data_IF_562369544146
#
_entry.id   IF_562369544146
#
_cell.length_a   1.000
_cell.length_b   1.000
_cell.length_c   1.000
_cell.angle_alpha   90.00
_cell.angle_beta   90.00
_cell.angle_gamma   90.00
#
_symmetry.space_group_name_H-M   'P 1'
#
loop_
_entity.id
_entity.type
_entity.pdbx_description
1 polymer ?
#
# COMPACT_ATOMS: atom_id res chain seq x y z
N UNK A 1 -18.56 28.79 -2.30
CA UNK A 1 -17.29 30.01 -3.07
C UNK A 1 -16.43 29.78 -1.55
N UNK A 2 -15.80 28.80 -1.73
CA UNK A 2 -14.37 28.34 -1.28
C UNK A 2 -13.59 29.65 -1.45
N UNK A 3 -12.91 30.20 -0.56
CA UNK A 3 -11.88 30.97 -0.62
C UNK A 3 -10.43 30.27 -1.00
N UNK A 4 -10.45 30.52 -2.62
CA UNK A 4 -9.12 29.85 -3.31
C UNK A 4 -8.02 30.39 -2.18
N UNK A 5 -7.83 29.75 -1.41
CA UNK A 5 -6.22 29.62 -1.14
C UNK A 5 -5.30 29.47 -1.65
N UNK A 6 -4.40 30.76 -2.24
CA UNK A 6 -2.88 30.53 -3.13
C UNK A 6 -2.62 29.23 -2.72
N UNK A 7 -2.97 28.29 -4.07
CA UNK A 7 -2.28 26.91 -4.10
C UNK A 7 -0.70 27.34 -3.71
N UNK A 8 0.11 27.81 -4.14
CA UNK A 8 1.24 28.69 -4.05
C UNK A 8 1.98 28.92 -2.51
N UNK A 9 0.96 29.23 -1.61
CA UNK A 9 0.94 29.56 -0.27
C UNK A 9 1.14 28.57 0.51
N UNK A 10 -0.08 27.37 -0.12
CA UNK A 10 -0.66 26.00 0.64
C UNK A 10 0.85 24.94 0.09
N UNK A 11 1.55 25.21 -0.21
CA UNK A 11 2.83 24.59 -1.15
C UNK A 11 3.97 24.95 -0.33
N UNK A 12 4.04 25.94 0.56
CA UNK A 12 5.06 26.35 1.19
C UNK A 12 4.74 26.37 2.56
N UNK A 13 3.57 25.53 3.38
CA UNK A 13 3.39 25.49 4.63
C UNK A 13 4.26 24.13 4.97
N UNK A 14 4.26 24.45 5.98
CA UNK A 14 5.03 23.06 6.87
C UNK A 14 4.16 22.32 7.70
N UNK A 15 4.66 21.03 7.44
CA UNK A 15 4.54 20.11 8.40
C UNK A 15 5.23 19.22 9.02
N UNK A 16 4.93 19.06 10.63
CA UNK A 16 6.25 18.45 11.23
C UNK A 16 5.66 17.14 11.81
N UNK A 17 6.34 16.09 12.48
CA UNK A 17 6.45 14.60 12.01
C UNK A 17 5.46 14.85 13.28
N UNK A 18 4.72 15.69 14.42
CA UNK A 18 4.02 15.04 15.40
C UNK A 18 2.71 15.15 14.59
N UNK A 19 2.64 16.00 14.07
CA UNK A 19 1.11 15.95 12.85
C UNK A 19 1.00 14.87 12.12
N UNK A 20 1.76 14.34 11.81
CA UNK A 20 2.35 12.96 10.82
C UNK A 20 1.83 11.57 11.44
N UNK A 21 0.94 10.79 11.92
CA UNK A 21 0.91 9.81 12.60
C UNK A 21 1.54 8.50 12.43
N UNK A 22 1.66 8.70 11.02
CA UNK A 22 1.97 7.24 10.14
C UNK A 22 3.48 7.49 10.12
N UNK A 23 3.78 6.07 10.74
CA UNK A 23 5.59 5.83 11.11
C UNK A 23 6.50 6.34 10.24
N UNK A 24 6.15 5.69 8.90
CA UNK A 24 7.34 5.51 8.13
C UNK A 24 7.38 7.29 7.48
N UNK A 25 6.70 8.12 7.26
CA UNK A 25 6.20 9.57 6.98
C UNK A 25 6.72 10.27 8.33
N UNK A 26 6.87 10.03 9.58
CA UNK A 26 7.52 10.93 10.25
C UNK A 26 8.62 10.25 10.67
N UNK A 27 8.79 9.48 10.81
CA UNK A 27 10.73 9.11 10.64
C UNK A 27 11.44 9.58 9.45
N UNK A 28 10.54 10.03 8.08
CA UNK A 28 11.18 10.42 7.23
C UNK A 28 11.56 11.91 7.09
N UNK A 29 10.17 12.34 7.66
CA UNK A 29 10.41 14.01 8.22
C UNK A 29 11.70 14.11 9.39
N UNK A 30 11.43 13.38 10.46
CA UNK A 30 12.75 13.53 11.55
C UNK A 30 14.18 13.30 10.72
N UNK A 31 14.40 12.45 9.99
CA UNK A 31 15.47 12.11 9.22
C UNK A 31 16.03 13.38 8.09
N UNK A 32 15.17 13.62 7.24
CA UNK A 32 15.35 14.39 6.04
C UNK A 32 14.48 15.80 6.31
N UNK A 33 13.90 16.21 7.26
CA UNK A 33 13.51 17.51 7.46
C UNK A 33 14.39 18.20 7.91
N UNK A 34 14.16 19.60 7.56
CA UNK A 34 14.36 21.37 7.58
C UNK A 34 13.69 21.84 8.98
N UNK A 35 14.77 21.89 9.93
CA UNK A 35 14.26 22.71 11.25
C UNK A 35 13.41 24.03 10.80
N UNK A 36 12.20 24.31 10.93
CA UNK A 36 10.74 24.92 10.59
C UNK A 36 9.84 25.39 12.20
N UNK A 37 9.00 25.99 11.63
CA UNK A 37 7.68 25.98 12.50
C UNK A 37 6.51 25.25 11.93
N UNK A 38 5.86 23.88 12.00
CA UNK A 38 4.56 24.15 11.75
C UNK A 38 3.76 24.68 11.26
N UNK A 39 2.92 24.71 10.37
CA UNK A 39 1.57 25.96 10.12
C UNK A 39 0.67 25.01 11.14
N UNK A 40 0.32 23.75 11.48
CA UNK A 40 -0.55 23.30 11.72
C UNK A 40 -0.63 23.33 13.45
N UNK A 41 0.36 22.45 14.05
CA UNK A 41 0.69 22.81 15.49
C UNK A 41 1.41 24.03 16.31
N UNK A 42 2.15 24.78 14.92
CA UNK A 42 3.01 25.81 15.88
C UNK A 42 3.59 25.50 16.50
N UNK A 43 4.33 23.62 15.84
CA UNK A 43 4.95 23.13 16.86
C UNK A 43 6.21 23.51 15.91
N UNK A 44 7.73 23.41 16.72
CA UNK A 44 9.10 24.05 16.22
C UNK A 44 9.59 22.36 16.64
N UNK A 45 10.56 22.53 15.20
CA UNK A 45 11.32 21.36 15.06
C UNK A 45 11.73 20.80 13.61
N UNK A 46 11.63 19.22 13.54
CA UNK A 46 11.76 19.07 11.85
C UNK A 46 10.60 18.75 10.82
N UNK A 47 10.57 19.57 9.82
CA UNK A 47 9.26 20.09 9.16
C UNK A 47 9.48 19.79 7.67
N UNK A 48 8.77 19.08 6.97
CA UNK A 48 8.47 19.29 5.24
C UNK A 48 7.59 20.26 5.00
N UNK A 49 8.17 20.54 3.20
CA UNK A 49 6.99 21.73 3.27
C UNK A 49 5.60 20.56 2.42
N UNK A 50 4.73 21.24 2.40
CA UNK A 50 2.96 20.27 1.80
C UNK A 50 3.58 20.00 0.48
N UNK A 51 4.18 20.63 -0.23
CA UNK A 51 4.85 20.02 -1.55
C UNK A 51 5.37 18.78 -1.97
N UNK A 52 6.44 18.99 -0.91
CA UNK A 52 7.35 17.58 -0.26
C UNK A 52 6.21 16.16 0.30
N UNK A 53 5.73 16.81 1.03
CA UNK A 53 4.40 15.58 1.74
C UNK A 53 3.48 15.67 0.36
N UNK A 54 2.61 16.35 -0.45
CA UNK A 54 1.55 15.80 -1.85
C UNK A 54 2.77 14.83 -2.35
N UNK A 55 3.77 15.05 -2.80
CA UNK A 55 5.21 14.18 -4.13
C UNK A 55 4.78 12.79 -3.12
N UNK A 56 4.84 12.39 -1.97
CA UNK A 56 4.82 11.29 -1.44
C UNK A 56 3.49 10.45 -1.25
N UNK A 57 2.35 11.52 -0.78
CA UNK A 57 1.15 11.06 -1.45
C UNK A 57 0.79 10.72 -2.28
N UNK A 58 1.02 11.02 -3.27
CA UNK A 58 0.91 11.17 -5.16
C UNK A 58 1.32 9.61 -5.38
N UNK A 59 2.49 9.27 -4.87
CA UNK A 59 3.02 8.02 -4.71
C UNK A 59 2.52 6.82 -4.49
N UNK A 60 2.19 6.99 -2.93
CA UNK A 60 1.22 6.13 -2.26
C UNK A 60 -0.20 5.87 -3.24
N UNK A 61 -0.54 6.59 -3.37
CA UNK A 61 -2.01 6.85 -4.45
C UNK A 61 -1.81 6.18 -5.62
N UNK A 62 -0.98 6.48 -6.37
CA UNK A 62 -0.47 5.71 -7.98
C UNK A 62 -0.30 4.08 -7.23
N UNK A 63 0.36 3.67 -6.01
CA UNK A 63 0.76 2.34 -5.76
C UNK A 63 -0.31 1.51 -5.27
N UNK A 64 -1.40 2.00 -4.37
CA UNK A 64 -2.71 1.40 -3.86
C UNK A 64 -3.50 1.88 -3.78
N UNK A 65 -3.99 3.08 -4.31
CA UNK A 65 -5.47 3.38 -4.53
C UNK A 65 -5.98 3.61 -6.16
N UNK A 66 -6.89 3.05 -6.10
CA UNK A 66 -7.46 3.97 -7.61
C UNK A 66 -8.93 4.71 -7.51
N UNK A 67 -9.00 5.49 -8.20
CA UNK A 67 -10.58 6.33 -8.10
C UNK A 67 -11.93 5.39 -8.94
N UNK A 68 -12.79 5.60 -8.03
CA UNK A 68 -13.88 4.85 -8.12
C UNK A 68 -14.66 5.60 -9.02
N UNK A 69 -15.82 5.09 -10.10
CA UNK A 69 -16.40 5.44 -11.02
C UNK A 69 -17.45 6.30 -10.39
N UNK A 70 -17.68 7.71 -10.39
CA UNK A 70 -18.85 8.17 -10.08
C UNK A 70 -20.34 7.88 -10.67
N UNK A 71 -20.80 6.39 -11.36
CA UNK A 71 -21.68 6.33 -11.68
C UNK A 71 -21.57 4.65 -11.19
N UNK A 72 -22.81 3.95 -11.23
CA UNK A 72 -22.66 2.86 -10.94
C UNK A 72 -22.58 2.05 -12.25
N UNK A 73 -22.18 0.70 -11.94
CA UNK A 73 -21.26 -0.46 -12.84
C UNK A 73 -22.78 -0.91 -13.62
N UNK A 74 -23.28 -1.25 -14.96
CA UNK A 74 -24.22 -1.41 -15.67
C UNK A 74 -25.08 -2.85 -15.14
N UNK A 75 -24.45 -3.72 -13.94
CA UNK A 75 -24.60 -4.47 -13.23
C UNK A 75 -25.64 -4.48 -12.39
N UNK A 76 -24.75 -3.19 -11.42
CA UNK A 76 -25.28 -2.42 -10.18
C UNK A 76 -27.02 -1.64 -10.75
N UNK A 77 -26.59 -1.23 -11.93
CA UNK A 77 -28.31 -0.69 -12.20
C UNK A 77 -28.99 -1.20 -12.70
N UNK A 78 -28.83 -2.40 -13.16
CA UNK A 78 -29.77 -3.82 -13.49
C UNK A 78 -30.06 -4.32 -11.88
N UNK A 79 -29.22 -4.31 -11.09
CA UNK A 79 -29.70 -4.46 -9.61
C UNK A 79 -30.83 -3.74 -9.09
N UNK A 80 -30.32 -2.20 -8.91
CA UNK A 80 -31.46 -0.84 -8.89
C UNK A 80 -32.93 -1.00 -9.54
N UNK A 81 -33.20 -1.57 -10.75
CA UNK A 81 -34.11 -1.55 -11.97
C UNK A 81 -34.87 -2.57 -10.99
N UNK A 82 -34.31 -3.68 -10.46
CA UNK A 82 -35.36 -4.61 -9.84
C UNK A 82 -36.30 -4.69 -8.96
N UNK A 83 -37.46 -5.04 -9.07
CA UNK A 83 -38.07 -4.56 -7.59
C UNK A 83 -38.14 -5.68 -6.75
N UNK A 84 -37.01 -6.42 -6.94
CA UNK A 84 -37.45 -7.61 -5.98
C UNK A 84 -35.97 -7.48 -4.96
N UNK A 85 -35.32 -6.57 -5.78
CA UNK A 85 -33.80 -6.37 -4.78
C UNK A 85 -34.61 -4.94 -4.29
N UNK A 86 -33.14 -5.44 -2.82
CA UNK A 86 -33.40 -3.87 -2.01
C UNK A 86 -31.91 -3.02 -1.92
N UNK A 87 -31.45 -2.93 -3.18
CA UNK A 87 -30.13 -2.88 -3.75
C UNK A 87 -30.14 -1.13 -3.66
N UNK A 88 -29.41 -0.15 -3.26
CA UNK A 88 -29.21 0.65 -2.94
C UNK A 88 -27.71 1.49 -3.46
N UNK A 89 -27.88 2.33 -5.02
CA UNK A 89 -26.38 2.14 -4.72
C UNK A 89 -26.14 3.77 -4.31
N UNK A 90 -24.61 3.47 -3.70
CA UNK A 90 -23.52 4.56 -3.48
C UNK A 90 -22.65 4.58 -4.24
N UNK A 91 -21.95 5.46 -4.36
CA UNK A 91 -20.81 5.33 -4.76
C UNK A 91 -19.33 4.95 -3.98
N UNK A 92 -18.95 3.69 -4.55
CA UNK A 92 -17.84 3.23 -3.60
C UNK A 92 -16.32 3.82 -3.26
N UNK A 93 -16.10 3.30 -2.63
CA UNK A 93 -14.83 3.88 -2.04
C UNK A 93 -15.04 5.50 -0.91
N UNK A 94 -13.79 6.17 -0.68
CA UNK A 94 -14.35 7.03 -0.16
C UNK A 94 -13.74 8.21 -0.26
N UNK A 95 -14.01 9.44 0.36
CA UNK A 95 -13.51 10.81 -0.38
C UNK A 95 -11.98 10.94 -0.02
N UNK A 96 -11.19 11.51 -1.53
CA UNK A 96 -10.18 11.63 -1.04
C UNK A 96 -9.31 12.26 0.16
N UNK A 97 -9.61 13.22 0.48
CA UNK A 97 -9.48 14.35 2.07
C UNK A 97 -9.73 13.22 2.76
N UNK A 98 -10.76 12.45 3.07
CA UNK A 98 -10.83 10.95 3.99
C UNK A 98 -9.27 10.09 4.18
N UNK A 99 -9.20 9.55 2.04
CA UNK A 99 -8.38 8.72 2.42
C UNK A 99 -6.83 8.94 2.77
N UNK A 100 -6.70 10.23 2.28
CA UNK A 100 -5.10 11.40 2.92
C UNK A 100 -5.18 11.38 3.94
N UNK A 101 -6.68 11.87 5.15
CA UNK A 101 -6.85 11.19 6.27
C UNK A 101 -5.59 10.20 6.82
N UNK A 102 -6.74 9.12 6.60
CA UNK A 102 -6.72 7.89 7.13
C UNK A 102 -5.14 7.24 6.90
N UNK A 103 -4.74 7.59 5.67
CA UNK A 103 -2.84 6.95 5.21
C UNK A 103 -2.36 7.91 6.02
N UNK A 104 -1.87 9.25 6.31
CA UNK A 104 -1.25 9.68 6.28
C UNK A 104 -1.40 9.95 8.40
N UNK A 105 -2.11 9.42 8.91
CA UNK A 105 -2.49 9.57 9.98
C UNK A 105 -2.73 11.35 10.54
N UNK A 106 -3.34 12.10 9.37
CA UNK A 106 -3.00 13.51 9.57
C UNK A 106 -4.60 14.19 9.89
N UNK A 107 -4.68 15.46 10.28
CA UNK A 107 -5.94 16.20 10.70
C UNK A 107 -6.22 16.83 9.29
N UNK A 108 -7.87 16.94 9.48
CA UNK A 108 -8.48 17.28 7.98
C UNK A 108 -7.82 18.69 7.29
N UNK A 109 -7.33 19.76 8.06
CA UNK A 109 -7.02 20.58 7.38
C UNK A 109 -5.63 20.19 6.71
N UNK A 110 -4.51 19.94 6.59
CA UNK A 110 -3.64 19.52 6.36
C UNK A 110 -4.17 18.31 4.99
N UNK A 111 -5.22 17.80 5.28
CA UNK A 111 -5.29 16.88 4.21
C UNK A 111 -6.30 17.31 2.94
N UNK A 112 -6.57 18.64 3.60
CA UNK A 112 -7.35 19.45 2.27
C UNK A 112 -6.27 20.36 1.19
N UNK A 113 -5.49 20.70 2.45
CA UNK A 113 -4.18 21.63 1.87
C UNK A 113 -3.68 20.59 1.12
N UNK A 114 -3.13 19.59 0.76
CA UNK A 114 -2.67 18.45 0.28
C UNK A 114 -3.42 18.03 -0.81
N UNK A 115 -4.67 18.27 -0.45
CA UNK A 115 -5.57 17.62 -1.94
C UNK A 115 -5.60 18.37 -2.52
N UNK A 116 -5.63 19.99 -2.38
CA UNK A 116 -5.70 21.10 -3.42
C UNK A 116 -4.66 21.10 -3.88
N UNK A 117 -3.12 20.94 -3.30
CA UNK A 117 -1.93 20.93 -4.31
C UNK A 117 -1.67 19.39 -5.37
N UNK A 118 -2.28 18.44 -4.94
CA UNK A 118 -2.56 17.30 -5.68
C UNK A 118 -3.74 17.74 -6.88
N UNK A 119 -4.60 18.23 -6.48
CA UNK A 119 -5.97 19.08 -7.42
C UNK A 119 -4.89 19.66 -9.02
N UNK A 120 -4.43 20.53 -9.00
CA UNK A 120 -3.64 21.50 -9.27
C UNK A 120 -2.64 20.85 -10.08
N UNK A 121 -2.25 20.20 -9.41
CA UNK A 121 -1.12 19.26 -10.08
C UNK A 121 -1.20 18.22 -10.91
N UNK A 122 -2.37 17.73 -10.84
CA UNK A 122 -3.25 16.70 -11.90
C UNK A 122 -4.11 17.32 -12.31
N UNK A 123 -4.16 18.53 -12.70
CA UNK A 123 -5.19 19.49 -13.17
C UNK A 123 -5.28 19.29 -14.96
N UNK A 124 -5.83 18.98 -15.44
CA UNK A 124 -6.08 18.65 -17.61
C UNK A 124 -6.24 19.71 -17.73
N UNK A 125 -5.32 19.81 -19.29
CA UNK A 125 -5.28 21.39 -19.52
C UNK A 125 -6.57 22.38 -19.64
N UNK A 126 -7.07 23.26 -19.42
CA UNK A 126 -7.87 24.17 -19.13
C UNK A 126 -8.83 24.42 -20.57
N UNK A 127 -8.35 24.43 -21.37
CA UNK A 127 -8.61 24.29 -22.93
C UNK A 127 -9.73 22.82 -23.26
N UNK A 128 -9.29 21.84 -22.50
CA UNK A 128 -9.79 20.82 -22.66
C UNK A 128 -10.90 20.06 -21.56
N UNK A 129 -11.69 20.84 -21.60
CA UNK A 129 -12.94 20.61 -20.69
C UNK A 129 -13.92 19.62 -21.34
N UNK A 130 -13.45 18.24 -20.40
CA UNK A 130 -14.27 17.14 -21.19
C UNK A 130 -16.12 17.26 -20.50
N UNK A 131 -15.64 18.05 -19.05
CA UNK A 131 -16.42 17.82 -17.85
C UNK A 131 -16.60 16.02 -17.32
N UNK A 132 -15.52 15.81 -17.67
CA UNK A 132 -15.22 14.57 -16.47
C UNK A 132 -14.63 14.82 -15.24
N UNK A 133 -14.88 14.29 -14.17
CA UNK A 133 -13.59 14.45 -12.78
C UNK A 133 -12.85 14.21 -13.05
N UNK A 134 -11.81 14.94 -12.95
CA UNK A 134 -10.30 14.63 -12.38
C UNK A 134 -9.74 13.85 -11.23
N UNK A 135 -8.29 13.91 -11.29
CA UNK A 135 -7.99 13.15 -10.36
C UNK A 135 -7.65 14.20 -9.42
N UNK A 136 -7.70 13.67 -7.65
CA UNK A 136 -8.03 14.41 -7.01
C UNK A 136 -9.30 15.56 -6.42
N UNK A 137 -9.92 15.75 -7.50
CA UNK A 137 -11.22 16.55 -7.45
C UNK A 137 -12.05 16.19 -6.12
N UNK A 138 -12.49 17.81 -5.61
CA UNK A 138 -12.97 17.48 -4.23
C UNK A 138 -14.05 16.26 -3.79
N UNK A 139 -14.83 15.86 -4.74
CA UNK A 139 -15.55 14.97 -4.48
C UNK A 139 -15.30 13.55 -4.91
N UNK A 140 -13.92 13.22 -5.59
CA UNK A 140 -13.34 11.96 -6.13
C UNK A 140 -12.95 11.25 -4.55
N UNK A 141 -13.51 10.02 -4.87
CA UNK A 141 -13.74 8.94 -3.84
C UNK A 141 -12.73 8.15 -5.09
N UNK A 142 -11.71 7.09 -3.65
CA UNK A 142 -11.00 6.30 -4.26
C UNK A 142 -11.26 5.10 -3.24
N UNK A 143 -10.46 3.97 -3.45
CA UNK A 143 -10.70 2.25 -3.14
C UNK A 143 -8.97 2.27 -3.12
N UNK A 144 -8.99 1.25 -1.79
CA UNK A 144 -7.24 0.28 -2.30
C UNK A 144 -7.97 -0.32 -3.65
N UNK A 145 -6.45 -0.61 -3.99
CA UNK A 145 -6.45 -1.29 -5.38
C UNK A 145 -7.05 -3.04 -5.17
N UNK A 146 -7.74 -3.58 -5.66
CA UNK A 146 -8.19 -4.88 -5.34
C UNK A 146 -6.73 -5.57 -6.63
N UNK A 147 -5.80 -6.03 -5.38
CA UNK A 147 -4.94 -7.33 -5.90
C UNK A 147 -5.38 -8.18 -6.63
N UNK A 148 -5.97 -8.37 -7.68
CA UNK A 148 -6.01 -9.58 -8.57
C UNK A 148 -5.26 -10.75 -8.74
N UNK A 149 -5.20 -11.37 -7.93
CA UNK A 149 -4.25 -12.40 -8.01
C UNK A 149 -4.54 -13.70 -9.01
N UNK A 150 -5.49 -13.48 -9.81
CA UNK A 150 -6.28 -14.37 -11.08
C UNK A 150 -5.13 -14.82 -11.72
N UNK A 151 -4.21 -14.10 -12.17
CA UNK A 151 -2.88 -14.07 -13.39
C UNK A 151 -1.51 -14.97 -12.78
N UNK A 152 -1.91 -14.30 -11.02
CA UNK A 152 -1.20 -15.15 -10.45
C UNK A 152 -0.59 -16.71 -9.89
N UNK A 153 -2.33 -16.66 -9.38
CA UNK A 153 -3.23 -18.03 -9.35
C UNK A 153 -2.87 -18.97 -10.47
N UNK A 154 -3.35 -18.60 -11.66
CA UNK A 154 -2.92 -19.20 -13.00
C UNK A 154 -1.46 -19.65 -13.23
N UNK A 155 -0.75 -18.80 -13.46
CA UNK A 155 0.87 -19.18 -13.37
C UNK A 155 1.28 -20.22 -12.75
N UNK A 156 1.09 -19.95 -11.10
CA UNK A 156 1.33 -20.87 -10.37
C UNK A 156 0.57 -22.20 -10.44
N UNK A 157 -0.43 -22.51 -10.55
CA UNK A 157 -1.44 -23.64 -11.19
C UNK A 157 -0.24 -24.54 -12.64
N UNK A 158 -0.36 -23.79 -13.15
CA UNK A 158 0.40 -23.92 -14.68
C UNK A 158 1.95 -24.51 -14.19
N UNK A 159 2.81 -23.66 -13.77
CA UNK A 159 4.23 -24.12 -12.77
C UNK A 159 3.44 -25.48 -11.79
N UNK A 160 2.45 -25.78 -10.93
CA UNK A 160 2.15 -26.55 -10.18
C UNK A 160 2.39 -27.92 -11.23
N UNK A 161 1.81 -27.96 -12.54
CA UNK A 161 1.32 -28.98 -13.43
C UNK A 161 2.67 -29.58 -14.20
N UNK A 162 3.10 -28.64 -14.67
CA UNK A 162 4.62 -28.73 -15.18
C UNK A 162 5.25 -29.55 -13.96
N UNK A 163 5.76 -29.45 -13.13
CA UNK A 163 6.36 -30.35 -12.25
C UNK A 163 5.99 -31.42 -11.96
N UNK A 164 4.43 -31.41 -12.11
CA UNK A 164 3.83 -33.49 -11.82
C UNK A 164 3.86 -33.41 -12.82
N UNK A 165 3.79 -33.09 -13.93
CA UNK A 165 3.52 -33.65 -15.61
C UNK A 165 4.92 -34.15 -16.39
N UNK A 166 5.88 -32.71 -16.47
CA UNK A 166 6.91 -32.79 -17.22
C UNK A 166 8.14 -33.06 -16.69
N UNK A 167 9.50 -33.91 -16.37
CA UNK A 167 10.12 -34.43 -16.19
C UNK A 167 10.62 -34.19 -15.01
N UNK A 168 10.92 -35.14 -13.96
CA UNK A 168 12.02 -35.05 -12.75
C UNK A 168 12.72 -34.66 -12.53
N UNK A 169 13.18 -32.83 -13.21
CA UNK A 169 14.27 -32.46 -13.69
C UNK A 169 13.47 -30.89 -13.63
N UNK A 170 14.44 -29.62 -12.85
CA UNK A 170 13.96 -28.65 -12.55
C UNK A 170 13.49 -28.11 -14.16
N UNK A 171 12.85 -27.36 -14.78
CA UNK A 171 12.27 -26.85 -16.05
C UNK A 171 13.19 -25.34 -15.90
N UNK A 172 13.36 -24.37 -17.80
CA UNK A 172 13.61 -23.66 -17.65
C UNK A 172 12.83 -22.41 -17.27
N UNK A 173 11.66 -22.48 -17.30
CA UNK A 173 10.28 -22.17 -17.66
C UNK A 173 9.73 -22.02 -15.77
N UNK A 174 10.14 -23.18 -15.25
CA UNK A 174 10.00 -23.50 -13.90
C UNK A 174 11.14 -22.11 -12.83
N UNK A 175 12.52 -22.14 -13.59
CA UNK A 175 13.32 -21.58 -12.85
C UNK A 175 12.95 -19.96 -13.75
N UNK A 176 12.58 -19.58 -14.38
CA UNK A 176 12.15 -18.33 -14.48
C UNK A 176 11.11 -17.44 -14.01
N UNK A 177 10.22 -18.87 -13.75
CA UNK A 177 8.90 -18.12 -12.81
C UNK A 177 9.49 -17.97 -11.56
N UNK A 178 10.25 -18.64 -10.52
CA UNK A 178 10.68 -18.40 -9.31
C UNK A 178 11.54 -17.09 -9.00
N UNK A 179 12.31 -17.18 -10.04
CA UNK A 179 13.41 -15.90 -10.46
C UNK A 179 12.08 -14.33 -10.54
N UNK A 180 11.57 -14.77 -11.04
CA UNK A 180 10.36 -13.45 -11.22
C UNK A 180 9.60 -13.13 -9.91
N UNK A 181 9.13 -14.51 -9.39
CA UNK A 181 8.56 -14.29 -8.03
C UNK A 181 9.34 -13.71 -6.92
N UNK A 182 10.65 -14.33 -6.92
CA UNK A 182 11.71 -13.84 -5.58
C UNK A 182 12.83 -12.78 -6.13
N UNK A 183 12.14 -11.96 -7.18
CA UNK A 183 13.01 -10.99 -7.85
C UNK A 183 13.03 -10.12 -6.63
N UNK A 184 14.69 -9.01 -6.23
CA UNK A 184 14.96 -8.10 -5.14
C UNK A 184 14.69 -8.63 -4.15
N UNK A 185 13.69 -9.75 -3.58
CA UNK A 185 13.75 -10.22 -2.30
C UNK A 185 15.39 -9.87 -1.88
N UNK A 186 16.85 -10.30 -1.94
CA UNK A 186 17.72 -10.13 -1.28
C UNK A 186 17.92 -8.96 -1.23
N UNK A 187 17.84 -7.68 -1.80
CA UNK A 187 17.88 -6.56 -1.82
C UNK A 187 16.86 -5.80 -0.47
N UNK A 188 15.88 -6.30 -0.45
CA UNK A 188 14.50 -6.00 0.35
C UNK A 188 15.67 -5.86 2.02
N UNK A 189 14.97 -4.29 2.99
CA UNK A 189 15.55 -4.76 4.11
C UNK A 189 14.32 -3.87 4.65
N UNK A 190 13.88 -4.77 6.32
CA UNK A 190 13.15 -4.46 6.83
C UNK A 190 13.07 -2.70 7.70
N UNK A 191 12.47 -2.26 8.14
CA UNK A 191 12.97 -1.36 8.87
C UNK A 191 14.10 -0.83 9.58
N UNK A 192 14.36 -1.64 10.34
CA UNK A 192 15.44 -1.69 10.81
C UNK A 192 16.74 -1.84 10.52
N UNK A 193 16.30 -2.13 9.25
CA UNK A 193 17.44 -1.92 7.93
C UNK A 193 18.46 -3.65 7.98
N UNK A 194 17.78 -4.71 8.68
CA UNK A 194 18.09 -5.93 8.59
C UNK A 194 17.52 -6.26 7.27
N UNK A 195 18.29 -7.46 6.91
CA UNK A 195 17.63 -8.31 5.18
C UNK A 195 16.49 -8.96 5.75
N UNK A 196 15.79 -8.99 4.79
CA UNK A 196 14.63 -10.19 4.59
C UNK A 196 15.07 -11.63 4.53
N UNK A 197 16.39 -11.58 3.87
CA UNK A 197 17.24 -12.99 3.73
C UNK A 197 18.24 -13.15 4.94
N UNK A 198 17.83 -13.93 5.35
CA UNK A 198 18.78 -14.79 6.54
C UNK A 198 19.50 -16.03 6.01
N UNK A 199 21.00 -15.90 5.95
CA UNK A 199 21.89 -16.88 6.09
C UNK A 199 21.55 -17.71 7.66
N UNK A 200 21.37 -18.71 7.21
CA UNK A 200 21.29 -19.69 8.46
C UNK A 200 21.98 -20.84 8.12
N UNK A 201 23.07 -20.98 9.57
CA UNK A 201 24.12 -21.92 9.15
C UNK A 201 24.97 -22.13 10.93
N UNK A 202 25.74 -23.61 11.04
CA UNK A 202 26.22 -23.41 12.14
C UNK A 202 27.36 -22.33 12.42
N UNK A 203 27.97 -21.78 11.19
CA UNK A 203 28.85 -20.56 11.59
C UNK A 203 28.42 -19.14 11.35
N UNK A 204 27.01 -19.18 11.14
CA UNK A 204 26.55 -17.86 10.95
C UNK A 204 25.85 -17.03 11.75
N UNK A 205 25.58 -15.91 12.11
CA UNK A 205 25.44 -14.77 13.09
C UNK A 205 24.20 -15.34 14.01
N UNK A 206 23.14 -16.29 12.79
CA UNK A 206 22.11 -16.94 13.61
C UNK A 206 22.51 -18.64 13.85
N UNK A 207 23.07 -18.93 14.54
CA UNK A 207 23.48 -20.49 14.32
C UNK A 207 22.18 -21.20 14.76
N UNK A 208 21.89 -21.63 13.60
CA UNK A 208 20.70 -22.92 13.40
C UNK A 208 21.56 -24.65 13.83
N UNK A 209 21.36 -24.79 15.63
CA UNK A 209 22.08 -25.62 15.34
C UNK A 209 21.82 -27.24 15.37
N UNK A 210 19.78 -27.10 14.39
CA UNK A 210 19.75 -28.22 13.72
C UNK A 210 18.42 -27.98 12.90
N UNK A 211 17.60 -28.65 11.91
CA UNK A 211 17.05 -28.91 10.84
C UNK A 211 16.29 -30.12 11.99
N UNK A 212 14.83 -29.93 12.11
CA UNK A 212 14.06 -30.84 12.42
C UNK A 212 12.59 -30.82 11.27
N UNK A 213 12.44 -31.97 11.21
CA UNK A 213 11.29 -32.05 10.03
C UNK A 213 9.87 -32.05 11.10
N UNK A 214 8.93 -31.25 10.12
CA UNK A 214 7.73 -31.33 11.11
C UNK A 214 6.90 -32.28 11.36
N UNK A 215 6.09 -32.97 12.18
CA UNK A 215 5.64 -34.10 12.37
C UNK A 215 3.93 -33.48 12.54
N UNK A 216 3.41 -34.10 11.93
CA UNK A 216 1.76 -34.15 12.47
C UNK A 216 1.77 -35.28 13.72
N UNK A 217 0.88 -34.68 14.67
CA UNK A 217 0.63 -35.73 15.80
C UNK A 217 -0.61 -35.74 15.78
N UNK A 218 -1.21 -36.98 16.10
CA UNK A 218 -2.79 -36.81 16.31
C UNK A 218 -3.19 -36.60 17.58
N UNK A 219 -2.35 -36.44 18.66
CA UNK A 219 -2.81 -36.34 19.53
C UNK A 219 -1.34 -36.25 20.39
N UNK A 220 -1.93 -35.06 22.05
CA UNK A 220 -1.03 -34.37 22.56
C UNK A 220 0.11 -35.31 23.16
N UNK A 221 0.14 -36.56 23.51
CA UNK A 221 1.23 -37.29 24.00
C UNK A 221 2.03 -37.90 23.26
N UNK A 222 1.57 -38.12 21.82
CA UNK A 222 2.64 -38.39 20.80
C UNK A 222 3.01 -37.26 20.31
N UNK A 223 3.12 -35.88 20.92
CA UNK A 223 3.89 -34.91 20.20
C UNK A 223 4.62 -34.95 21.74
N UNK A 224 4.15 -34.89 22.80
CA UNK A 224 5.24 -34.74 23.99
C UNK A 224 6.35 -35.83 23.99
N UNK A 225 6.27 -37.20 23.59
CA UNK A 225 7.38 -37.92 23.41
C UNK A 225 8.33 -37.54 22.41
N UNK A 226 7.72 -36.87 21.20
CA UNK A 226 8.92 -36.10 20.02
C UNK A 226 9.35 -35.72 20.24
N UNK A 227 8.84 -34.53 21.52
CA UNK A 227 9.82 -33.28 21.98
C UNK A 227 10.81 -34.14 22.53
N UNK A 228 10.41 -34.77 23.56
CA UNK A 228 11.52 -35.31 24.32
C UNK A 228 12.48 -36.11 23.49
N UNK A 229 12.32 -36.54 22.53
CA UNK A 229 13.24 -37.08 21.86
C UNK A 229 12.98 -36.57 19.98
N UNK A 230 13.64 -35.73 19.61
CA UNK A 230 13.60 -35.20 18.58
C UNK A 230 14.33 -35.60 17.29
N UNK A 231 14.61 -36.43 18.12
CA UNK A 231 16.17 -37.07 16.39
C UNK A 231 15.30 -38.91 16.27
N UNK A 232 14.71 -39.46 16.97
CA UNK A 232 13.84 -40.70 16.41
C UNK A 232 12.79 -40.00 15.59
#
# INVERSE_FOLDING_TARGET
MTEDVDTEDAKLRLICCDCVGEVFLSNEIESSGQDGNCHYCGGVGKTFTLEQFADRISRAFGQHYERTDPNPTGFEYAMMRDKESTYDWSRHGELVTDVIQETALIDEQPAIDIQQILRDENAGDPTDWSGEEQEFDDESHYEPKKFDDKTWQREWRQFERSLKTESRFFSEEARAHLTRLFDGVATMRTQSGAGVIVEAGPEEELTIHGFYRARAFESWSKLETALTDPAQ
#
